data_IF_105295578649
#
_entry.id   IF_105295578649
#
_cell.length_a   1.000
_cell.length_b   1.000
_cell.length_c   1.000
_cell.angle_alpha   90.00
_cell.angle_beta   90.00
_cell.angle_gamma   90.00
#
_symmetry.space_group_name_H-M   'P 1'
#
loop_
_entity.id
_entity.type
_entity.pdbx_description
1 polymer ?
#
# COMPACT_ATOMS: atom_id res chain seq x y z
N UNK A 1 28.26 -46.69 -31.18
CA UNK A 1 28.75 -46.07 -29.38
C UNK A 1 28.77 -44.79 -29.93
N UNK A 2 27.94 -44.05 -29.39
CA UNK A 2 28.19 -42.49 -29.47
C UNK A 2 27.72 -42.14 -28.02
N UNK A 3 28.83 -41.26 -27.50
CA UNK A 3 28.94 -40.40 -26.28
C UNK A 3 28.32 -39.02 -26.22
N UNK A 4 27.52 -38.76 -25.51
CA UNK A 4 27.06 -37.97 -25.26
C UNK A 4 27.20 -37.19 -24.58
N UNK A 5 28.15 -36.14 -24.53
CA UNK A 5 28.61 -35.29 -23.04
C UNK A 5 27.66 -34.46 -22.74
N UNK A 6 27.09 -34.00 -21.27
CA UNK A 6 26.52 -33.12 -20.89
C UNK A 6 26.77 -31.37 -20.82
N UNK A 7 26.24 -30.78 -21.99
CA UNK A 7 26.39 -29.55 -21.65
C UNK A 7 25.10 -28.73 -20.48
N UNK A 8 25.61 -28.59 -19.17
CA UNK A 8 24.56 -27.93 -18.28
C UNK A 8 24.79 -26.50 -19.14
N UNK A 9 23.66 -25.96 -19.65
CA UNK A 9 22.44 -24.51 -19.72
C UNK A 9 21.79 -24.33 -19.02
N UNK A 10 21.97 -23.72 -17.97
CA UNK A 10 21.53 -22.62 -16.87
C UNK A 10 20.10 -22.56 -17.32
N UNK A 11 19.05 -22.87 -16.52
CA UNK A 11 17.50 -22.97 -16.28
C UNK A 11 17.37 -21.53 -16.48
N UNK A 12 16.76 -20.98 -17.51
CA UNK A 12 16.04 -19.50 -17.56
C UNK A 12 14.84 -20.04 -17.13
N UNK A 13 14.68 -19.79 -15.16
CA UNK A 13 13.37 -19.94 -14.78
C UNK A 13 12.84 -19.04 -15.20
N UNK A 14 11.91 -19.42 -16.11
CA UNK A 14 10.26 -18.26 -17.01
C UNK A 14 9.59 -18.73 -15.45
N UNK A 15 9.63 -17.60 -14.74
CA UNK A 15 8.53 -17.80 -13.54
C UNK A 15 7.26 -16.93 -14.60
N UNK A 16 6.55 -17.59 -15.59
CA UNK A 16 5.03 -17.92 -15.85
C UNK A 16 4.40 -17.42 -14.27
N UNK A 17 4.16 -16.14 -14.03
CA UNK A 17 3.42 -15.44 -13.87
C UNK A 17 1.70 -15.59 -14.39
N UNK A 18 1.47 -16.57 -13.81
CA UNK A 18 -0.39 -16.83 -14.13
C UNK A 18 -0.80 -15.61 -13.60
N UNK A 19 -0.55 -14.47 -14.87
CA UNK A 19 -1.61 -12.88 -14.65
C UNK A 19 -3.36 -13.14 -14.57
N UNK A 20 -3.29 -14.14 -13.45
CA UNK A 20 -5.27 -13.88 -13.54
C UNK A 20 -5.52 -13.77 -11.73
N UNK A 21 -5.66 -12.47 -11.71
CA UNK A 21 -6.64 -12.18 -10.47
C UNK A 21 -5.62 -10.81 -9.03
N UNK A 22 -4.57 -10.69 -9.30
CA UNK A 22 -4.43 -9.27 -8.69
C UNK A 22 -3.83 -8.09 -9.27
N UNK A 23 -5.18 -7.90 -10.14
CA UNK A 23 -4.76 -6.48 -10.98
C UNK A 23 -5.14 -4.77 -10.06
N UNK A 24 -5.47 -4.88 -9.25
CA UNK A 24 -5.66 -4.07 -7.98
C UNK A 24 -4.94 -3.10 -7.74
N UNK A 25 -3.49 -3.90 -7.02
CA UNK A 25 -2.36 -3.81 -6.29
C UNK A 25 -1.19 -2.95 -7.16
N UNK A 26 -1.74 -1.89 -7.86
CA UNK A 26 -0.59 -1.13 -8.77
C UNK A 26 0.09 -0.63 -7.74
N UNK A 27 1.59 -0.54 -8.11
CA UNK A 27 3.12 0.24 -7.86
C UNK A 27 2.52 1.25 -8.32
N UNK A 28 2.57 2.38 -7.74
CA UNK A 28 2.68 4.23 -8.33
C UNK A 28 2.34 4.95 -7.52
N UNK A 29 1.74 5.84 -8.15
CA UNK A 29 1.63 7.63 -7.69
C UNK A 29 0.14 7.38 -7.54
N UNK A 30 -0.66 7.32 -6.20
CA UNK A 30 -1.94 7.83 -6.06
C UNK A 30 -2.72 8.91 -5.78
N UNK A 31 -3.67 8.79 -5.46
CA UNK A 31 -4.45 10.29 -4.81
C UNK A 31 -4.66 9.43 -3.62
N UNK A 32 -4.63 10.11 -2.81
CA UNK A 32 -5.29 10.50 -1.37
C UNK A 32 -5.70 11.35 -0.78
N UNK A 33 -7.04 11.03 -0.18
CA UNK A 33 -8.11 12.46 0.33
C UNK A 33 -8.67 11.45 1.86
N UNK A 34 -8.79 12.28 3.08
CA UNK A 34 -9.10 12.06 3.83
C UNK A 34 -10.30 12.74 4.48
N UNK A 35 -11.21 12.36 5.51
CA UNK A 35 -12.55 12.72 5.73
C UNK A 35 -12.17 13.11 7.43
N UNK A 36 -12.37 13.88 7.92
CA UNK A 36 -11.85 14.39 9.34
C UNK A 36 -12.45 15.75 9.71
N UNK A 37 -13.01 15.80 10.92
CA UNK A 37 -13.70 17.32 10.88
C UNK A 37 -14.77 18.02 10.17
N UNK A 38 -15.58 16.81 10.04
CA UNK A 38 -16.76 17.09 8.95
C UNK A 38 -16.10 17.82 7.48
N UNK A 39 -14.89 17.55 7.03
CA UNK A 39 -14.62 18.19 5.88
C UNK A 39 -13.85 17.34 5.46
N UNK A 40 -13.38 16.85 3.59
CA UNK A 40 -12.38 16.52 2.97
C UNK A 40 -11.44 17.26 3.08
N UNK A 41 -10.13 16.35 3.19
CA UNK A 41 -8.58 17.13 2.81
C UNK A 41 -8.24 16.69 1.87
N UNK A 42 -7.40 16.91 0.76
CA UNK A 42 -6.72 16.38 -0.40
C UNK A 42 -7.59 16.65 -1.88
N UNK A 43 -7.02 16.05 -2.71
CA UNK A 43 -6.46 15.29 -2.81
C UNK A 43 -4.60 15.41 -2.64
N UNK A 44 -4.23 14.90 -2.33
CA UNK A 44 -2.50 15.03 -1.72
C UNK A 44 -1.79 13.35 -2.74
N UNK A 45 -0.99 13.55 -3.07
CA UNK A 45 -0.12 12.58 -3.97
C UNK A 45 0.76 11.82 -3.07
N UNK A 46 0.50 10.86 -3.24
CA UNK A 46 1.36 9.42 -2.57
C UNK A 46 2.07 8.40 -3.47
N UNK A 47 3.57 8.17 -2.92
CA UNK A 47 3.56 6.88 -3.85
C UNK A 47 3.69 5.32 -3.12
N UNK A 48 2.43 4.58 -3.81
CA UNK A 48 2.43 2.84 -2.90
C UNK A 48 3.71 2.20 -4.01
N UNK A 49 4.54 1.16 -3.65
CA UNK A 49 4.81 0.02 -3.66
C UNK A 49 4.85 -1.19 -3.29
N UNK A 50 3.78 -1.87 -4.08
CA UNK A 50 3.06 -3.05 -3.55
C UNK A 50 4.19 -4.39 -4.13
N UNK A 51 4.61 -5.12 -3.27
CA UNK A 51 5.47 -6.64 -3.18
C UNK A 51 4.50 -7.45 -3.12
N UNK A 52 4.33 -8.08 -4.00
CA UNK A 52 3.07 -9.40 -3.82
C UNK A 52 3.94 -10.54 -3.49
N UNK A 53 5.32 -10.62 -3.32
CA UNK A 53 5.98 -11.90 -2.79
C UNK A 53 5.90 -12.05 -1.63
N UNK A 54 5.87 -10.61 -0.46
CA UNK A 54 5.77 -10.41 0.96
C UNK A 54 4.31 -10.11 1.32
N UNK A 55 3.75 -10.03 -0.15
CA UNK A 55 1.70 -8.98 0.12
C UNK A 55 2.03 -7.82 1.79
N UNK A 56 3.10 -7.10 1.02
CA UNK A 56 3.63 -5.61 1.91
C UNK A 56 3.91 -5.02 1.13
N UNK A 57 3.15 -3.34 1.53
CA UNK A 57 3.14 -2.05 1.00
C UNK A 57 4.10 -1.46 1.62
N UNK A 58 4.77 -0.28 0.47
CA UNK A 58 5.79 0.34 1.26
C UNK A 58 5.39 1.54 0.67
N UNK A 59 5.75 2.58 0.87
CA UNK A 59 5.03 4.31 0.39
C UNK A 59 5.46 5.51 0.99
N UNK A 60 5.44 6.41 0.65
CA UNK A 60 5.63 7.99 0.82
C UNK A 60 4.63 8.61 0.69
N UNK A 61 4.33 9.82 1.39
CA UNK A 61 3.27 10.85 0.81
C UNK A 61 3.79 12.30 1.74
N UNK A 62 2.92 13.33 1.26
CA UNK A 62 2.84 14.40 2.03
C UNK A 62 1.54 15.20 1.83
N UNK A 63 1.16 15.26 3.11
CA UNK A 63 -0.21 16.62 3.00
C UNK A 63 0.18 17.82 3.97
N UNK A 64 -0.98 18.30 4.47
CA UNK A 64 -0.56 19.49 4.81
C UNK A 64 -0.26 19.73 6.47
N UNK A 65 0.19 18.96 7.03
CA UNK A 65 0.75 18.14 8.62
C UNK A 65 2.39 18.17 8.45
N UNK A 66 2.85 16.89 7.30
CA UNK A 66 4.35 17.11 6.38
C UNK A 66 4.42 15.41 5.81
N UNK A 67 5.57 15.42 5.29
CA UNK A 67 5.94 13.97 5.23
C UNK A 67 5.40 12.78 5.84
N UNK A 68 5.05 11.56 5.65
CA UNK A 68 4.90 10.49 6.11
C UNK A 68 5.36 9.22 4.89
N UNK A 69 5.68 8.18 5.82
CA UNK A 69 5.88 6.75 5.29
C UNK A 69 4.92 5.81 5.54
N UNK A 70 4.65 5.01 4.85
CA UNK A 70 3.52 4.21 4.68
C UNK A 70 4.38 2.96 4.64
N UNK A 71 3.94 2.09 5.54
CA UNK A 71 4.52 0.31 5.71
C UNK A 71 3.26 -0.18 6.11
N UNK A 72 3.23 -1.74 5.38
CA UNK A 72 2.06 -2.65 5.77
C UNK A 72 1.91 -3.31 5.05
N UNK A 73 0.72 -4.17 4.91
CA UNK A 73 0.66 -5.82 3.91
C UNK A 73 -0.84 -4.82 3.44
N UNK A 74 -1.40 -5.61 1.80
CA UNK A 74 -2.14 -5.34 1.23
C UNK A 74 -3.41 -5.65 1.72
N UNK A 75 -3.97 -6.27 3.41
CA UNK A 75 -4.86 -5.71 4.21
C UNK A 75 -5.28 -4.72 4.77
N UNK A 76 -3.87 -4.04 5.20
CA UNK A 76 -3.48 -3.44 6.27
C UNK A 76 -2.47 -2.65 5.95
N UNK A 77 -2.75 -1.21 5.62
CA UNK A 77 -1.35 -0.35 5.79
C UNK A 77 -1.17 0.50 6.85
N UNK A 78 -0.10 0.33 7.57
CA UNK A 78 0.32 1.15 8.80
C UNK A 78 1.10 2.95 7.98
N UNK A 79 0.93 3.74 8.99
CA UNK A 79 1.73 4.73 8.69
C UNK A 79 2.98 4.83 9.22
N UNK A 80 4.12 4.12 9.03
CA UNK A 80 5.32 3.44 9.28
C UNK A 80 6.30 4.50 9.32
N UNK A 81 6.31 5.42 10.69
CA UNK A 81 7.51 6.29 11.03
C UNK A 81 7.31 7.19 12.17
N UNK A 82 6.99 6.82 13.68
CA UNK A 82 7.01 7.63 14.54
C UNK A 82 7.09 9.24 14.25
N UNK A 83 8.74 9.19 13.78
CA UNK A 83 9.00 10.51 13.84
C UNK A 83 8.75 11.42 12.79
N UNK A 84 7.76 11.16 11.86
CA UNK A 84 7.84 11.42 10.63
C UNK A 84 5.70 11.59 10.77
N UNK A 85 5.14 11.25 11.79
CA UNK A 85 3.75 11.73 11.96
C UNK A 85 3.56 12.68 13.51
N UNK A 86 4.87 13.05 13.90
CA UNK A 86 4.70 14.10 14.92
C UNK A 86 4.42 13.14 15.96
N UNK A 87 4.75 11.87 15.74
CA UNK A 87 4.57 11.16 17.05
C UNK A 87 3.75 10.16 17.36
N UNK A 88 2.84 10.50 16.13
CA UNK A 88 1.55 9.25 16.36
C UNK A 88 1.89 8.11 15.37
N UNK A 89 0.84 7.08 15.57
CA UNK A 89 0.82 5.68 14.99
C UNK A 89 -0.56 5.76 14.47
N UNK A 90 -0.46 5.93 12.98
CA UNK A 90 -1.96 5.26 12.47
C UNK A 90 -1.65 4.09 12.11
N UNK A 91 -2.59 3.50 11.83
CA UNK A 91 -3.03 2.69 11.08
C UNK A 91 -4.60 2.35 10.30
N UNK A 92 -3.77 1.99 8.57
CA UNK A 92 -5.08 2.58 8.02
C UNK A 92 -5.78 1.39 7.60
N UNK A 93 -6.93 0.87 7.46
CA UNK A 93 -7.19 -0.26 7.03
C UNK A 93 -7.99 0.06 5.43
N UNK A 94 -7.94 -0.73 4.77
CA UNK A 94 -8.50 -0.41 3.37
C UNK A 94 -9.44 -1.21 3.01
N UNK A 95 -10.42 -1.36 1.96
CA UNK A 95 -10.75 -2.07 1.16
C UNK A 95 -10.91 -1.46 -0.11
N UNK A 96 -11.05 -2.22 -1.21
CA UNK A 96 -10.84 -2.06 -2.67
C UNK A 96 -12.70 -2.34 -2.60
N UNK A 97 -13.16 -0.42 -3.66
CA UNK A 97 -14.10 -0.62 -4.19
C UNK A 97 -14.36 -0.73 -5.25
N UNK A 98 -14.87 -1.95 -6.09
CA UNK A 98 -14.43 -2.40 -7.50
C UNK A 98 -15.80 -1.54 -8.28
N UNK A 99 -16.75 -0.57 -7.86
CA UNK A 99 -17.79 0.07 -8.61
C UNK A 99 -17.25 1.63 -8.80
N UNK A 100 -16.59 2.05 -7.53
CA UNK A 100 -15.55 3.07 -8.01
C UNK A 100 -14.14 3.37 -7.90
N UNK A 101 -13.63 2.18 -8.53
CA UNK A 101 -12.10 1.64 -8.36
C UNK A 101 -11.08 2.39 -7.69
N UNK A 102 -11.54 2.15 -6.27
CA UNK A 102 -10.65 3.32 -5.26
C UNK A 102 -10.85 1.99 -3.86
N UNK A 103 -9.51 2.58 -3.26
CA UNK A 103 -9.68 2.01 -1.96
C UNK A 103 -10.14 2.69 -0.84
N UNK A 104 -10.90 2.06 -0.30
CA UNK A 104 -11.78 3.18 0.65
C UNK A 104 -11.86 2.62 2.36
N UNK A 105 -11.27 3.32 3.53
CA UNK A 105 -11.62 2.75 4.38
C UNK A 105 -11.33 4.01 6.17
N UNK A 106 -10.79 3.37 6.96
CA UNK A 106 -10.44 4.10 8.14
C UNK A 106 -8.95 3.92 8.25
N UNK A 107 -8.85 4.90 8.67
CA UNK A 107 -7.61 5.62 10.09
C UNK A 107 -8.13 5.43 11.69
N UNK A 108 -7.14 4.85 11.88
CA UNK A 108 -7.09 4.51 13.35
C UNK A 108 -6.15 5.01 13.99
N UNK A 109 -5.63 5.86 15.03
CA UNK A 109 -5.11 6.42 15.72
C UNK A 109 -4.84 5.84 17.21
N UNK A 110 -3.32 5.47 17.33
CA UNK A 110 -3.12 4.79 18.69
C UNK A 110 -3.35 5.96 19.97
N UNK A 111 -3.90 5.12 20.85
CA UNK A 111 -4.56 6.38 22.38
C UNK A 111 -3.99 5.03 23.18
N UNK A 112 -2.65 5.30 23.74
CA UNK A 112 -2.55 4.34 25.41
C UNK A 112 -2.01 2.87 24.19
N UNK A 113 -3.43 2.05 24.58
CA UNK A 113 -2.96 0.72 24.43
C UNK A 113 -3.69 0.46 23.18
N UNK A 114 -4.91 1.45 22.99
CA UNK A 114 -6.15 1.48 21.43
C UNK A 114 -6.20 1.80 20.66
N UNK A 115 -6.78 1.41 19.66
CA UNK A 115 -7.02 2.18 18.62
C UNK A 115 -8.24 2.74 18.06
N UNK A 116 -8.44 3.95 17.84
CA UNK A 116 -9.74 4.32 18.04
C UNK A 116 -9.71 5.16 16.36
N UNK A 117 -11.14 5.19 15.86
CA UNK A 117 -10.64 5.28 14.32
C UNK A 117 -11.03 7.06 14.37
N UNK A 118 -9.94 7.30 13.51
CA UNK A 118 -9.67 8.72 12.97
C UNK A 118 -10.32 9.32 12.18
N UNK A 119 -10.35 9.11 10.84
CA UNK A 119 -10.50 9.60 9.88
C UNK A 119 -10.86 8.76 8.81
N UNK A 120 -11.89 8.77 7.60
CA UNK A 120 -12.68 8.02 6.54
C UNK A 120 -11.64 8.25 5.32
N UNK A 121 -11.27 7.30 4.85
CA UNK A 121 -10.38 7.40 3.60
C UNK A 121 -10.42 6.88 2.65
N UNK A 122 -9.70 7.64 1.72
CA UNK A 122 -9.97 7.16 0.25
C UNK A 122 -8.52 7.28 -0.97
N UNK A 123 -8.26 6.71 -1.74
CA UNK A 123 -7.27 6.23 -2.42
C UNK A 123 -7.27 5.86 -3.71
N UNK A 124 -7.08 6.51 -5.04
CA UNK A 124 -7.58 6.39 -6.22
C UNK A 124 -6.25 6.42 -7.13
N UNK A 125 -5.76 5.30 -7.89
CA UNK A 125 -4.38 5.29 -9.07
C UNK A 125 -4.72 6.71 -9.93
N UNK A 126 -3.61 7.43 -10.13
CA UNK A 126 -3.20 8.56 -10.84
C UNK A 126 -3.16 8.04 -12.40
#
# INVERSE_FOLDING_TARGET
MITMLYSQSTARTIINYQQTQDTIFVSGLWKYQYYQYNQWYGPFQQQLVFNPMTRTINGYGQDNVGQYVLNGSFSEIGTGNQNLNLGHQDVIQLSWNASRKVFEGMAYSQVGACYVPGALIEMSLI
#
